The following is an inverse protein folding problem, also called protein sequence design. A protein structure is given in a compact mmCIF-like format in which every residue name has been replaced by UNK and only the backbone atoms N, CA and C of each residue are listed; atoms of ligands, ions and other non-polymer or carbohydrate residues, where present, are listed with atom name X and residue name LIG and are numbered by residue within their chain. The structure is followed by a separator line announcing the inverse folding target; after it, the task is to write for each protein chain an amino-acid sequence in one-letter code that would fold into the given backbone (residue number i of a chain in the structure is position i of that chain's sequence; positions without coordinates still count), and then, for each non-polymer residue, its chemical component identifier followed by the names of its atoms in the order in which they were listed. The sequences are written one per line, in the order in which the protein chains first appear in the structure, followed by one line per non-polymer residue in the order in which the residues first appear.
data_IF_393490219684
#
_entry.id   IF_393490219684
#
_cell.length_a   1.000
_cell.length_b   1.000
_cell.length_c   1.000
_cell.angle_alpha   90.00
_cell.angle_beta   90.00
_cell.angle_gamma   90.00
#
_symmetry.space_group_name_H-M   'P 1'
#
loop_
_entity.id
_entity.type
_entity.pdbx_description
1 polymer ?
2 non-polymer ?
3 water ?
#
# COMPACT_ATOMS: atom_id res chain seq x y z
N UNK A 5 18.14 -24.32 -0.94
CA UNK A 5 17.35 -23.30 -0.26
C UNK A 5 18.13 -22.74 0.94
N UNK A 6 18.63 -23.64 1.77
CA UNK A 6 19.54 -23.23 2.83
C UNK A 6 20.83 -22.67 2.25
N UNK A 7 21.10 -22.92 0.97
CA UNK A 7 22.26 -22.43 0.26
C UNK A 7 22.02 -21.13 -0.53
N UNK A 8 20.76 -20.75 -0.76
CA UNK A 8 20.45 -19.69 -1.71
C UNK A 8 20.55 -18.31 -1.04
N UNK A 9 21.37 -17.43 -1.62
CA UNK A 9 21.50 -16.06 -1.17
C UNK A 9 20.51 -15.17 -1.91
N UNK A 10 19.77 -14.34 -1.18
CA UNK A 10 18.80 -13.44 -1.78
C UNK A 10 19.01 -12.05 -1.20
N UNK A 11 18.94 -11.02 -2.05
CA UNK A 11 18.92 -9.63 -1.62
C UNK A 11 17.54 -9.08 -1.90
N UNK A 12 16.92 -8.46 -0.89
CA UNK A 12 15.62 -7.81 -1.02
C UNK A 12 15.86 -6.30 -1.01
N UNK A 13 15.74 -5.67 -2.17
CA UNK A 13 15.81 -4.22 -2.25
C UNK A 13 14.44 -3.64 -1.89
N UNK A 14 14.44 -2.67 -0.98
CA UNK A 14 13.20 -2.16 -0.42
C UNK A 14 12.71 -2.96 0.76
N UNK A 15 13.60 -3.69 1.43
CA UNK A 15 13.25 -4.57 2.53
C UNK A 15 12.72 -3.86 3.75
N UNK A 16 12.75 -2.52 3.77
CA UNK A 16 12.13 -1.78 4.84
C UNK A 16 10.68 -1.39 4.59
N UNK A 17 10.15 -1.74 3.42
CA UNK A 17 8.78 -1.45 3.05
C UNK A 17 7.89 -2.67 3.15
N UNK A 18 6.71 -2.57 2.56
CA UNK A 18 5.67 -3.58 2.75
C UNK A 18 6.04 -4.91 2.09
N UNK A 19 6.18 -4.91 0.76
CA UNK A 19 6.38 -6.16 0.04
C UNK A 19 7.75 -6.73 0.33
N UNK A 20 8.75 -5.87 0.50
CA UNK A 20 10.07 -6.34 0.87
C UNK A 20 10.12 -7.00 2.24
N UNK A 21 9.48 -6.40 3.25
CA UNK A 21 9.40 -7.02 4.57
C UNK A 21 8.73 -8.38 4.51
N UNK A 22 7.57 -8.46 3.84
CA UNK A 22 6.86 -9.72 3.70
C UNK A 22 7.71 -10.75 3.02
N UNK A 23 8.43 -10.36 1.97
CA UNK A 23 9.27 -11.31 1.25
C UNK A 23 10.38 -11.84 2.16
N UNK A 24 11.01 -10.96 2.93
CA UNK A 24 12.08 -11.38 3.83
C UNK A 24 11.52 -12.29 4.93
N UNK A 25 10.34 -11.95 5.45
CA UNK A 25 9.68 -12.78 6.42
C UNK A 25 9.45 -14.19 5.88
N UNK A 26 8.99 -14.29 4.63
CA UNK A 26 8.64 -15.61 4.12
C UNK A 26 9.86 -16.40 3.70
N UNK A 27 10.93 -15.75 3.28
CA UNK A 27 12.18 -16.46 3.06
C UNK A 27 12.63 -17.17 4.33
N UNK A 28 12.47 -16.53 5.49
CA UNK A 28 12.82 -17.18 6.75
C UNK A 28 11.86 -18.32 7.05
N UNK A 29 10.54 -18.07 6.93
CA UNK A 29 9.55 -19.08 7.29
C UNK A 29 9.67 -20.33 6.44
N UNK A 30 10.16 -20.18 5.21
CA UNK A 30 10.28 -21.29 4.28
C UNK A 30 11.62 -21.99 4.40
N UNK A 31 12.49 -21.56 5.32
CA UNK A 31 13.71 -22.29 5.61
C UNK A 31 14.96 -21.82 4.90
N UNK A 32 14.97 -20.60 4.37
CA UNK A 32 16.23 -20.02 3.92
C UNK A 32 17.07 -19.69 5.15
N UNK A 33 18.38 -19.77 4.99
CA UNK A 33 19.23 -19.49 6.13
C UNK A 33 19.35 -17.98 6.33
N UNK A 34 19.10 -17.47 7.54
CA UNK A 34 18.94 -16.01 7.71
C UNK A 34 20.15 -15.17 7.33
N UNK A 35 21.37 -15.66 7.60
CA UNK A 35 22.57 -14.94 7.17
C UNK A 35 22.68 -14.87 5.65
N UNK A 36 21.92 -15.67 4.92
CA UNK A 36 21.92 -15.61 3.46
C UNK A 36 20.95 -14.59 2.91
N UNK A 37 20.09 -14.01 3.74
CA UNK A 37 19.12 -13.00 3.33
C UNK A 37 19.69 -11.63 3.65
N UNK A 38 19.68 -10.74 2.68
CA UNK A 38 20.13 -9.36 2.87
C UNK A 38 18.98 -8.42 2.54
N UNK A 39 18.68 -7.52 3.47
CA UNK A 39 17.62 -6.54 3.33
C UNK A 39 18.28 -5.18 3.15
N UNK A 40 17.93 -4.50 2.07
CA UNK A 40 18.51 -3.22 1.72
C UNK A 40 17.42 -2.17 1.62
N UNK A 41 17.65 -0.99 2.20
CA UNK A 41 16.70 0.10 2.01
C UNK A 41 17.44 1.43 2.14
N UNK A 42 16.86 2.48 1.54
CA UNK A 42 17.34 3.83 1.84
C UNK A 42 17.22 4.11 3.33
N UNK A 43 16.06 3.79 3.91
CA UNK A 43 15.81 4.13 5.30
C UNK A 43 15.69 2.87 6.15
N UNK A 44 16.16 2.99 7.39
CA UNK A 44 16.20 1.87 8.30
C UNK A 44 14.79 1.46 8.72
N UNK A 45 14.70 0.30 9.38
CA UNK A 45 13.67 -0.10 10.35
C UNK A 45 12.34 -0.17 9.60
N UNK A 46 11.17 0.48 9.99
CA UNK A 46 10.19 0.74 8.93
C UNK A 46 10.55 2.05 8.25
N UNK A 47 10.96 1.91 6.99
CA UNK A 47 11.44 3.03 6.21
C UNK A 47 10.50 4.22 6.31
N UNK A 48 11.10 5.39 6.59
CA UNK A 48 10.36 6.65 6.69
C UNK A 48 9.54 6.96 5.45
N UNK A 49 9.99 6.56 4.26
CA UNK A 49 9.24 6.88 3.04
C UNK A 49 8.38 5.72 2.54
N UNK A 50 8.45 4.56 3.18
CA UNK A 50 7.56 3.47 2.79
C UNK A 50 6.11 3.89 2.88
N UNK A 51 5.31 3.47 1.89
CA UNK A 51 3.86 3.69 1.94
C UNK A 51 3.26 3.01 3.17
N UNK A 52 3.91 1.97 3.70
CA UNK A 52 3.49 1.32 4.93
C UNK A 52 3.91 2.00 6.22
N UNK A 53 4.59 3.15 6.15
CA UNK A 53 4.96 3.88 7.37
C UNK A 53 3.82 4.82 7.73
N UNK A 54 2.79 4.25 8.34
CA UNK A 54 1.54 4.97 8.57
C UNK A 54 0.95 4.53 9.90
N UNK A 55 0.12 5.40 10.47
CA UNK A 55 -0.61 5.01 11.67
C UNK A 55 -1.61 3.91 11.39
N UNK A 56 -2.15 3.85 10.17
CA UNK A 56 -3.25 2.92 9.95
C UNK A 56 -3.50 2.76 8.46
N UNK A 57 -3.95 1.55 8.10
CA UNK A 57 -4.38 1.19 6.76
C UNK A 57 -5.69 0.43 6.90
N UNK A 58 -6.51 0.46 5.86
CA UNK A 58 -7.79 -0.25 5.89
C UNK A 58 -7.56 -1.74 5.65
N UNK A 59 -8.29 -2.56 6.39
CA UNK A 59 -8.34 -4.00 6.12
C UNK A 59 -9.74 -4.33 5.64
N UNK A 60 -9.84 -4.90 4.43
CA UNK A 60 -11.12 -5.16 3.79
C UNK A 60 -10.91 -6.25 2.73
N UNK A 61 -12.02 -6.77 2.23
CA UNK A 61 -11.99 -7.80 1.19
C UNK A 61 -12.33 -7.16 -0.14
N UNK A 62 -11.44 -7.34 -1.13
CA UNK A 62 -11.64 -6.88 -2.50
C UNK A 62 -11.62 -8.10 -3.42
N UNK A 63 -12.37 -8.02 -4.53
CA UNK A 63 -12.75 -9.24 -5.24
C UNK A 63 -12.62 -9.13 -6.77
N UNK A 64 -11.73 -8.27 -7.29
CA UNK A 64 -11.76 -7.97 -8.72
C UNK A 64 -11.40 -9.18 -9.58
N UNK A 65 -10.34 -9.91 -9.22
CA UNK A 65 -9.99 -11.12 -9.96
C UNK A 65 -9.74 -12.25 -8.97
N UNK A 66 -9.47 -13.42 -9.52
CA UNK A 66 -9.29 -14.63 -8.73
C UNK A 66 -8.23 -14.49 -7.68
N UNK A 67 -7.02 -14.08 -8.08
CA UNK A 67 -5.97 -13.80 -7.09
C UNK A 67 -6.41 -12.84 -5.99
N UNK A 68 -7.14 -11.77 -6.32
CA UNK A 68 -7.56 -10.81 -5.30
C UNK A 68 -8.31 -11.51 -4.18
N UNK A 69 -9.14 -12.49 -4.52
CA UNK A 69 -9.99 -13.12 -3.53
C UNK A 69 -9.21 -14.09 -2.66
N UNK A 70 -8.37 -14.91 -3.28
CA UNK A 70 -7.56 -15.84 -2.50
C UNK A 70 -6.59 -15.10 -1.58
N UNK A 71 -5.95 -14.04 -2.09
CA UNK A 71 -4.97 -13.32 -1.28
C UNK A 71 -5.64 -12.59 -0.13
N UNK A 72 -6.74 -11.91 -0.42
CA UNK A 72 -7.52 -11.22 0.61
C UNK A 72 -7.90 -12.17 1.74
N UNK A 73 -8.46 -13.33 1.40
CA UNK A 73 -8.95 -14.26 2.41
C UNK A 73 -7.82 -14.79 3.27
N UNK A 74 -6.73 -15.23 2.64
CA UNK A 74 -5.57 -15.70 3.39
C UNK A 74 -5.03 -14.63 4.31
N UNK A 75 -4.88 -13.40 3.79
CA UNK A 75 -4.31 -12.34 4.62
C UNK A 75 -5.21 -12.03 5.82
N UNK A 76 -6.53 -12.02 5.61
CA UNK A 76 -7.45 -11.81 6.72
C UNK A 76 -7.28 -12.88 7.79
N UNK A 77 -7.06 -14.12 7.36
CA UNK A 77 -6.85 -15.20 8.31
C UNK A 77 -5.59 -14.97 9.14
N UNK A 78 -4.52 -14.51 8.51
CA UNK A 78 -3.27 -14.33 9.25
C UNK A 78 -3.32 -13.11 10.16
N UNK A 79 -4.01 -12.04 9.74
CA UNK A 79 -4.18 -10.91 10.66
C UNK A 79 -4.95 -11.33 11.90
N UNK A 80 -5.86 -12.29 11.74
CA UNK A 80 -6.69 -12.76 12.85
C UNK A 80 -5.95 -13.78 13.72
N UNK A 81 -5.05 -14.57 13.16
CA UNK A 81 -4.55 -15.76 13.84
C UNK A 81 -3.05 -15.89 13.88
N UNK A 82 -2.31 -15.14 13.07
CA UNK A 82 -0.85 -15.23 13.12
C UNK A 82 -0.33 -14.46 14.31
N UNK A 83 0.49 -15.11 15.13
CA UNK A 83 1.00 -14.50 16.35
C UNK A 83 1.73 -13.19 16.04
N UNK A 84 2.56 -13.19 15.00
CA UNK A 84 3.31 -11.99 14.65
C UNK A 84 2.40 -10.82 14.30
N UNK A 85 1.27 -11.08 13.64
CA UNK A 85 0.47 -10.00 13.05
C UNK A 85 -0.75 -9.63 13.87
N UNK A 86 -1.25 -10.54 14.69
CA UNK A 86 -2.45 -10.30 15.49
C UNK A 86 -2.46 -8.99 16.27
N UNK A 87 -1.38 -8.56 16.94
CA UNK A 87 -1.50 -7.34 17.76
C UNK A 87 -1.82 -6.09 16.95
N UNK A 88 -1.68 -6.13 15.62
CA UNK A 88 -1.74 -4.92 14.81
C UNK A 88 -3.01 -4.82 13.99
N UNK A 89 -3.89 -5.81 14.09
CA UNK A 89 -5.20 -5.78 13.45
C UNK A 89 -6.24 -5.34 14.48
N UNK A 90 -6.90 -4.24 14.19
CA UNK A 90 -7.99 -3.72 15.02
C UNK A 90 -9.27 -4.05 14.26
N UNK A 91 -9.99 -5.06 14.73
CA UNK A 91 -11.14 -5.59 14.01
C UNK A 91 -12.42 -4.88 14.43
N UNK A 92 -12.50 -3.61 14.03
CA UNK A 92 -13.58 -2.74 14.46
C UNK A 92 -14.64 -2.62 13.40
N UNK A 93 -14.52 -3.38 12.32
CA UNK A 93 -15.43 -3.26 11.21
C UNK A 93 -15.06 -2.08 10.31
N UNK A 94 -15.58 -2.14 9.09
CA UNK A 94 -15.45 -1.05 8.14
C UNK A 94 -16.78 -0.81 7.46
N UNK A 95 -17.23 0.44 7.50
CA UNK A 95 -18.42 0.88 6.80
C UNK A 95 -17.99 1.53 5.48
N UNK A 96 -18.53 1.02 4.37
CA UNK A 96 -18.45 1.66 3.06
C UNK A 96 -19.82 2.25 2.77
N UNK A 97 -19.91 3.58 2.59
CA UNK A 97 -21.24 4.19 2.48
C UNK A 97 -21.29 5.23 1.37
N UNK A 98 -22.51 5.64 1.05
CA UNK A 98 -22.76 6.62 0.00
C UNK A 98 -24.18 7.15 0.15
N UNK A 99 -24.42 8.30 -0.47
CA UNK A 99 -25.75 8.87 -0.53
C UNK A 99 -26.07 9.42 -1.91
N UNK A 100 -25.19 9.25 -2.89
CA UNK A 100 -25.45 9.72 -4.22
C UNK A 100 -26.07 8.60 -5.03
N UNK A 101 -26.97 8.95 -5.95
CA UNK A 101 -27.65 7.94 -6.74
C UNK A 101 -26.64 6.97 -7.36
N UNK A 102 -25.58 7.52 -7.97
CA UNK A 102 -24.57 6.67 -8.60
C UNK A 102 -23.69 5.94 -7.58
N UNK A 103 -23.44 6.55 -6.42
CA UNK A 103 -22.60 5.91 -5.43
C UNK A 103 -23.27 4.71 -4.77
N UNK A 104 -24.58 4.80 -4.54
CA UNK A 104 -25.31 3.66 -3.99
C UNK A 104 -25.32 2.51 -4.98
N UNK A 105 -25.42 2.82 -6.27
CA UNK A 105 -25.35 1.77 -7.30
C UNK A 105 -24.05 1.00 -7.23
N UNK A 106 -22.93 1.71 -7.19
CA UNK A 106 -21.64 1.07 -7.01
C UNK A 106 -21.64 0.20 -5.75
N UNK A 107 -22.27 0.68 -4.69
CA UNK A 107 -22.29 -0.08 -3.44
C UNK A 107 -23.17 -1.32 -3.54
N UNK A 108 -24.32 -1.21 -4.20
CA UNK A 108 -25.14 -2.40 -4.42
C UNK A 108 -24.38 -3.44 -5.22
N UNK A 109 -23.65 -3.01 -6.26
CA UNK A 109 -22.86 -3.94 -7.06
C UNK A 109 -21.77 -4.58 -6.21
N UNK A 110 -21.10 -3.80 -5.35
CA UNK A 110 -20.12 -4.38 -4.45
C UNK A 110 -20.73 -5.48 -3.58
N UNK A 111 -21.96 -5.26 -3.13
CA UNK A 111 -22.62 -6.25 -2.28
C UNK A 111 -22.97 -7.50 -3.06
N UNK A 112 -23.48 -7.33 -4.29
CA UNK A 112 -23.85 -8.48 -5.11
C UNK A 112 -22.64 -9.33 -5.46
N UNK A 113 -21.52 -8.69 -5.82
CA UNK A 113 -20.29 -9.43 -6.10
C UNK A 113 -19.87 -10.29 -4.92
N UNK A 114 -19.97 -9.77 -3.70
CA UNK A 114 -19.72 -10.57 -2.52
C UNK A 114 -20.69 -11.74 -2.45
N UNK A 115 -21.98 -11.47 -2.72
CA UNK A 115 -22.99 -12.52 -2.76
C UNK A 115 -22.63 -13.56 -3.81
N UNK A 116 -22.40 -13.09 -5.04
CA UNK A 116 -22.25 -13.97 -6.20
C UNK A 116 -21.08 -14.91 -6.06
N UNK A 117 -20.07 -14.54 -5.26
CA UNK A 117 -18.99 -15.49 -4.99
C UNK A 117 -19.53 -16.77 -4.37
N UNK A 118 -20.55 -16.66 -3.52
CA UNK A 118 -21.19 -17.81 -2.93
C UNK A 118 -20.33 -18.65 -2.02
N UNK A 119 -19.42 -18.04 -1.25
CA UNK A 119 -18.59 -18.77 -0.31
C UNK A 119 -18.78 -18.28 1.12
N UNK A 120 -19.82 -17.49 1.38
CA UNK A 120 -20.16 -17.08 2.73
C UNK A 120 -19.82 -15.65 3.08
N UNK A 121 -19.39 -14.82 2.13
CA UNK A 121 -18.97 -13.45 2.45
C UNK A 121 -20.12 -12.60 2.96
N UNK A 122 -21.36 -12.92 2.59
CA UNK A 122 -22.51 -12.15 3.05
C UNK A 122 -22.82 -12.36 4.53
N UNK A 123 -22.19 -13.35 5.17
CA UNK A 123 -22.31 -13.49 6.62
C UNK A 123 -21.66 -12.33 7.35
N UNK A 124 -20.44 -11.96 6.94
CA UNK A 124 -19.66 -10.89 7.53
C UNK A 124 -19.73 -9.59 6.72
N UNK A 125 -20.68 -9.49 5.79
CA UNK A 125 -20.79 -8.31 4.94
C UNK A 125 -22.26 -8.02 4.76
N UNK A 126 -22.73 -6.95 5.38
CA UNK A 126 -24.14 -6.74 5.62
C UNK A 126 -24.56 -5.45 4.95
N UNK A 127 -25.72 -5.47 4.29
CA UNK A 127 -26.25 -4.28 3.67
C UNK A 127 -27.00 -3.45 4.70
N UNK A 128 -26.75 -2.14 4.70
CA UNK A 128 -27.35 -1.18 5.63
C UNK A 128 -28.24 -0.25 4.81
N UNK A 129 -29.55 -0.49 4.83
CA UNK A 129 -30.46 0.27 3.99
C UNK A 129 -31.01 1.52 4.67
N UNK A 130 -31.06 1.54 6.00
CA UNK A 130 -31.66 2.66 6.71
C UNK A 130 -30.65 3.34 7.62
N UNK A 131 -30.94 4.58 7.94
CA UNK A 131 -30.06 5.37 8.79
C UNK A 131 -29.93 4.78 10.18
N UNK A 132 -30.95 4.06 10.65
CA UNK A 132 -30.90 3.52 11.99
C UNK A 132 -29.94 2.35 12.09
N UNK A 133 -29.79 1.56 11.03
CA UNK A 133 -28.77 0.54 11.06
C UNK A 133 -27.37 1.15 10.94
N UNK A 134 -27.24 2.26 10.21
CA UNK A 134 -25.95 2.95 10.17
C UNK A 134 -25.59 3.49 11.56
N UNK A 135 -26.55 4.18 12.21
CA UNK A 135 -26.28 4.77 13.51
C UNK A 135 -25.97 3.71 14.57
N UNK A 136 -26.46 2.49 14.40
CA UNK A 136 -26.13 1.43 15.33
C UNK A 136 -24.67 1.00 15.17
N UNK A 137 -24.16 0.96 13.94
CA UNK A 137 -22.76 0.63 13.73
C UNK A 137 -21.85 1.82 14.02
N UNK A 138 -22.28 3.04 13.72
CA UNK A 138 -21.48 4.23 14.05
C UNK A 138 -22.29 5.16 14.95
N UNK A 139 -22.24 4.98 16.27
CA UNK A 139 -23.08 5.81 17.16
C UNK A 139 -22.70 7.28 17.12
N UNK A 140 -21.45 7.61 16.77
CA UNK A 140 -21.01 9.00 16.77
C UNK A 140 -21.73 9.83 15.71
N UNK A 141 -22.27 9.19 14.68
CA UNK A 141 -23.03 9.94 13.70
C UNK A 141 -24.36 10.39 14.30
N UNK A 142 -24.95 11.43 13.72
CA UNK A 142 -26.29 11.85 14.04
C UNK A 142 -27.24 11.42 12.92
N UNK A 143 -28.54 11.52 13.20
CA UNK A 143 -29.51 11.08 12.21
C UNK A 143 -29.53 12.00 11.00
N UNK A 144 -29.42 13.31 11.22
CA UNK A 144 -29.49 14.25 10.12
C UNK A 144 -28.20 14.23 9.29
N UNK A 145 -27.07 13.89 9.93
CA UNK A 145 -25.83 13.71 9.20
C UNK A 145 -25.92 12.58 8.19
N UNK A 146 -26.64 11.50 8.54
CA UNK A 146 -26.71 10.31 7.69
C UNK A 146 -27.97 10.24 6.85
N UNK A 147 -28.73 11.33 6.76
CA UNK A 147 -29.89 11.38 5.90
C UNK A 147 -29.56 10.92 4.48
N UNK A 148 -30.23 9.85 4.03
CA UNK A 148 -30.07 9.36 2.68
C UNK A 148 -28.93 8.38 2.48
N UNK A 149 -28.16 8.07 3.53
CA UNK A 149 -26.99 7.22 3.38
C UNK A 149 -27.38 5.75 3.34
N UNK A 150 -26.71 5.00 2.46
CA UNK A 150 -26.75 3.55 2.44
C UNK A 150 -25.34 3.01 2.73
N UNK A 151 -25.26 1.79 3.23
CA UNK A 151 -23.99 1.27 3.68
C UNK A 151 -23.83 -0.20 3.35
N UNK A 152 -22.58 -0.61 3.19
CA UNK A 152 -22.20 -2.01 3.21
C UNK A 152 -21.16 -2.16 4.32
N UNK A 153 -21.46 -2.99 5.31
CA UNK A 153 -20.63 -3.06 6.50
C UNK A 153 -19.91 -4.38 6.56
N UNK A 154 -18.58 -4.32 6.66
CA UNK A 154 -17.74 -5.51 6.78
C UNK A 154 -17.44 -5.73 8.25
N UNK A 155 -18.17 -6.65 8.88
CA UNK A 155 -17.91 -6.96 10.29
C UNK A 155 -16.53 -7.57 10.51
N UNK A 156 -15.95 -8.15 9.46
CA UNK A 156 -14.66 -8.82 9.51
C UNK A 156 -13.49 -7.85 9.43
N UNK A 157 -13.71 -6.65 8.91
CA UNK A 157 -12.63 -5.74 8.61
C UNK A 157 -12.25 -4.86 9.78
N UNK A 158 -11.46 -3.83 9.47
CA UNK A 158 -10.97 -2.91 10.47
C UNK A 158 -9.79 -2.12 9.93
N UNK A 159 -8.80 -1.89 10.79
CA UNK A 159 -7.61 -1.16 10.37
C UNK A 159 -6.37 -1.85 10.92
N UNK A 160 -5.26 -1.58 10.25
CA UNK A 160 -3.97 -2.21 10.53
C UNK A 160 -3.00 -1.15 11.00
N UNK A 161 -2.29 -1.41 12.10
CA UNK A 161 -1.25 -0.50 12.60
C UNK A 161 0.01 -0.70 11.76
N UNK A 162 0.05 -0.01 10.62
CA UNK A 162 0.94 -0.39 9.52
C UNK A 162 2.41 -0.31 9.92
N UNK A 163 2.86 0.87 10.33
CA UNK A 163 4.28 1.02 10.66
C UNK A 163 4.68 0.05 11.77
N UNK A 164 3.80 -0.15 12.75
CA UNK A 164 4.10 -1.06 13.86
C UNK A 164 4.25 -2.50 13.37
N UNK A 165 3.40 -2.93 12.44
CA UNK A 165 3.51 -4.30 11.93
C UNK A 165 4.81 -4.49 11.16
N UNK A 166 5.21 -3.49 10.37
CA UNK A 166 6.46 -3.61 9.63
C UNK A 166 7.62 -3.64 10.59
N UNK A 167 7.56 -2.83 11.65
CA UNK A 167 8.58 -2.86 12.68
C UNK A 167 8.70 -4.23 13.34
N UNK A 168 7.55 -4.87 13.61
CA UNK A 168 7.57 -6.20 14.23
C UNK A 168 8.27 -7.21 13.35
N UNK A 169 8.02 -7.18 12.03
CA UNK A 169 8.75 -8.06 11.12
C UNK A 169 10.24 -7.77 11.20
N UNK A 170 10.60 -6.49 11.15
CA UNK A 170 12.01 -6.13 11.18
C UNK A 170 12.70 -6.64 12.43
N UNK A 171 12.00 -6.57 13.57
CA UNK A 171 12.57 -7.08 14.81
C UNK A 171 12.79 -8.58 14.71
N UNK A 172 11.77 -9.29 14.23
CA UNK A 172 11.88 -10.73 14.01
C UNK A 172 13.07 -11.05 13.11
N UNK A 173 13.17 -10.35 11.97
CA UNK A 173 14.27 -10.61 11.03
C UNK A 173 15.63 -10.38 11.67
N UNK A 174 15.79 -9.28 12.39
CA UNK A 174 17.07 -9.01 13.05
C UNK A 174 17.40 -10.13 14.04
N UNK A 175 16.43 -10.54 14.85
CA UNK A 175 16.63 -11.62 15.83
C UNK A 175 17.04 -12.93 15.16
N UNK A 176 16.53 -13.22 13.97
CA UNK A 176 16.96 -14.44 13.28
C UNK A 176 18.33 -14.30 12.65
N UNK A 177 18.86 -13.09 12.50
CA UNK A 177 20.18 -12.89 11.96
C UNK A 177 20.26 -12.43 10.51
N UNK A 178 19.17 -11.91 9.95
CA UNK A 178 19.21 -11.38 8.59
C UNK A 178 20.18 -10.22 8.54
N UNK A 179 20.88 -10.07 7.42
CA UNK A 179 21.79 -8.95 7.24
C UNK A 179 21.05 -7.76 6.65
N UNK A 180 21.49 -6.55 7.04
CA UNK A 180 20.85 -5.31 6.65
C UNK A 180 21.87 -4.35 6.08
N UNK A 181 21.43 -3.53 5.13
CA UNK A 181 22.18 -2.38 4.65
C UNK A 181 21.23 -1.20 4.42
N UNK A 182 21.59 -0.03 4.93
CA UNK A 182 20.74 1.15 4.87
C UNK A 182 21.59 2.35 4.47
N UNK A 183 20.92 3.48 4.21
CA UNK A 183 21.66 4.63 3.70
C UNK A 183 22.19 4.37 2.31
N UNK A 184 23.34 4.98 1.99
CA UNK A 184 23.89 4.67 0.67
C UNK A 184 24.42 3.26 0.57
N UNK A 185 24.58 2.56 1.70
CA UNK A 185 24.88 1.12 1.66
C UNK A 185 23.68 0.30 1.23
N UNK A 186 22.47 0.86 1.30
CA UNK A 186 21.26 0.13 0.96
C UNK A 186 20.45 0.76 -0.16
N UNK A 187 21.02 1.74 -0.84
CA UNK A 187 20.33 2.46 -1.92
C UNK A 187 20.72 1.83 -3.25
N UNK A 188 19.79 1.07 -3.84
CA UNK A 188 19.99 0.44 -5.14
C UNK A 188 20.39 1.46 -6.21
N UNK A 189 21.38 1.09 -7.00
CA UNK A 189 21.74 1.87 -8.17
C UNK A 189 21.67 1.07 -9.46
N UNK A 190 22.22 -0.14 -9.49
CA UNK A 190 22.16 -0.92 -10.73
C UNK A 190 22.37 -2.40 -10.43
N UNK A 191 21.80 -3.28 -11.24
CA UNK A 191 22.14 -4.70 -11.11
C UNK A 191 23.56 -4.96 -11.57
N UNK A 192 24.09 -6.09 -11.14
CA UNK A 192 25.38 -6.62 -11.55
C UNK A 192 25.15 -7.87 -12.38
N UNK A 193 25.92 -8.02 -13.45
CA UNK A 193 25.70 -9.09 -14.42
C UNK A 193 26.95 -9.94 -14.59
N UNK A 194 26.72 -11.22 -14.87
CA UNK A 194 27.80 -12.12 -15.25
C UNK A 194 28.37 -11.69 -16.61
N UNK A 195 29.34 -12.47 -17.10
CA UNK A 195 30.01 -12.11 -18.36
C UNK A 195 29.03 -11.99 -19.52
N UNK A 196 27.87 -12.63 -19.45
CA UNK A 196 26.89 -12.58 -20.54
C UNK A 196 26.14 -11.26 -20.60
N UNK A 197 26.26 -10.41 -19.57
CA UNK A 197 25.53 -9.15 -19.58
C UNK A 197 24.03 -9.29 -19.49
N UNK A 198 23.52 -10.48 -19.16
CA UNK A 198 22.08 -10.68 -19.00
C UNK A 198 21.69 -11.59 -17.84
N UNK A 199 22.59 -12.36 -17.23
CA UNK A 199 22.27 -13.06 -16.01
C UNK A 199 22.67 -12.16 -14.85
N UNK A 200 21.71 -11.89 -13.96
CA UNK A 200 21.98 -11.04 -12.82
C UNK A 200 22.71 -11.84 -11.74
N UNK A 201 23.77 -11.24 -11.18
CA UNK A 201 24.54 -11.87 -10.13
C UNK A 201 24.49 -11.08 -8.82
N UNK A 202 23.80 -9.96 -8.80
CA UNK A 202 23.74 -9.14 -7.60
C UNK A 202 23.35 -7.72 -7.98
N UNK A 203 23.79 -6.78 -7.14
CA UNK A 203 23.46 -5.37 -7.39
C UNK A 203 24.51 -4.50 -6.71
N UNK A 204 24.62 -3.28 -7.23
CA UNK A 204 25.47 -2.24 -6.65
C UNK A 204 24.61 -1.14 -6.05
N UNK A 205 25.04 -0.60 -4.92
CA UNK A 205 24.40 0.57 -4.34
C UNK A 205 25.15 1.84 -4.71
N UNK A 206 24.57 2.99 -4.35
CA UNK A 206 25.09 4.27 -4.83
C UNK A 206 26.49 4.60 -4.29
N UNK A 207 26.92 3.93 -3.22
CA UNK A 207 28.27 4.10 -2.68
C UNK A 207 29.29 3.16 -3.29
N UNK A 208 28.88 2.30 -4.23
CA UNK A 208 29.77 1.34 -4.82
C UNK A 208 29.83 0.00 -4.14
N UNK A 209 29.17 -0.17 -2.98
CA UNK A 209 29.07 -1.48 -2.37
C UNK A 209 28.41 -2.46 -3.32
N UNK A 210 29.08 -3.58 -3.58
CA UNK A 210 28.54 -4.61 -4.46
C UNK A 210 28.05 -5.78 -3.60
N UNK A 211 26.78 -6.13 -3.75
CA UNK A 211 26.20 -7.31 -3.10
C UNK A 211 25.99 -8.39 -4.15
N UNK A 212 26.45 -9.60 -3.85
CA UNK A 212 26.33 -10.72 -4.77
C UNK A 212 25.35 -11.75 -4.21
N UNK A 213 24.45 -12.22 -5.06
CA UNK A 213 23.46 -13.17 -4.59
C UNK A 213 22.92 -13.95 -5.77
N UNK A 214 22.29 -15.09 -5.43
CA UNK A 214 21.63 -15.91 -6.45
C UNK A 214 20.39 -15.21 -7.01
N UNK A 215 19.69 -14.44 -6.19
CA UNK A 215 18.45 -13.78 -6.60
C UNK A 215 18.41 -12.38 -6.01
N UNK A 216 17.93 -11.43 -6.80
CA UNK A 216 17.70 -10.05 -6.36
C UNK A 216 16.20 -9.78 -6.49
N UNK A 217 15.59 -9.24 -5.44
CA UNK A 217 14.17 -8.90 -5.46
C UNK A 217 14.04 -7.39 -5.36
N UNK A 218 13.39 -6.79 -6.34
CA UNK A 218 13.17 -5.34 -6.36
C UNK A 218 11.77 -5.06 -5.84
N UNK A 219 11.68 -4.75 -4.55
CA UNK A 219 10.41 -4.38 -3.93
C UNK A 219 10.47 -2.92 -3.48
N UNK A 220 10.76 -2.02 -4.41
CA UNK A 220 11.01 -0.62 -4.08
C UNK A 220 9.76 0.24 -4.22
N UNK A 221 8.57 -0.38 -4.23
CA UNK A 221 7.32 0.38 -4.24
C UNK A 221 7.25 1.39 -5.37
N UNK A 222 6.85 2.63 -5.01
CA UNK A 222 6.72 3.72 -5.98
C UNK A 222 8.05 4.11 -6.64
N UNK A 223 9.19 3.74 -6.05
CA UNK A 223 10.48 4.00 -6.68
C UNK A 223 10.90 2.94 -7.70
N UNK A 224 10.25 1.77 -7.72
CA UNK A 224 10.67 0.72 -8.66
C UNK A 224 10.76 1.18 -10.11
N UNK A 225 9.78 1.86 -10.69
CA UNK A 225 9.90 2.32 -12.09
C UNK A 225 10.94 3.40 -12.29
N UNK A 226 11.40 4.07 -11.23
CA UNK A 226 12.48 5.03 -11.37
C UNK A 226 13.86 4.36 -11.34
N UNK A 227 13.95 3.16 -10.76
CA UNK A 227 15.25 2.48 -10.61
C UNK A 227 15.58 1.59 -11.80
N UNK A 228 14.60 0.91 -12.36
CA UNK A 228 14.79 0.08 -13.54
C UNK A 228 13.65 0.35 -14.52
N UNK A 229 13.96 0.22 -15.81
CA UNK A 229 12.99 0.54 -16.85
C UNK A 229 11.91 -0.53 -16.87
N UNK A 230 10.68 -0.16 -16.48
CA UNK A 230 9.54 -1.07 -16.50
C UNK A 230 8.68 -0.89 -17.74
N UNK A 231 9.24 -0.27 -18.79
CA UNK A 231 8.52 0.01 -20.03
C UNK A 231 7.19 0.70 -19.76
N UNK A 232 7.22 1.66 -18.83
CA UNK A 232 6.07 2.51 -18.49
C UNK A 232 4.83 1.70 -18.08
N UNK A 233 5.02 0.45 -17.63
CA UNK A 233 3.92 -0.35 -17.07
C UNK A 233 3.38 0.23 -15.78
N UNK A 234 4.23 0.93 -15.02
CA UNK A 234 3.89 1.43 -13.70
C UNK A 234 4.00 2.95 -13.68
N UNK A 235 2.99 3.60 -13.14
CA UNK A 235 3.03 5.04 -12.94
C UNK A 235 2.86 5.28 -11.46
N UNK A 236 3.85 5.91 -10.86
CA UNK A 236 3.79 6.18 -9.43
C UNK A 236 2.92 7.39 -9.14
N UNK A 237 2.12 7.30 -8.09
CA UNK A 237 1.18 8.35 -7.76
C UNK A 237 1.12 8.54 -6.25
N UNK A 238 0.75 9.75 -5.86
CA UNK A 238 0.63 10.14 -4.46
C UNK A 238 -0.84 10.28 -4.08
N UNK A 239 -1.17 9.78 -2.90
CA UNK A 239 -2.38 10.14 -2.20
C UNK A 239 -1.98 10.92 -0.94
N UNK A 240 -2.98 11.43 -0.22
CA UNK A 240 -2.75 12.46 0.78
C UNK A 240 -3.42 12.07 2.08
N UNK A 241 -2.86 12.53 3.20
CA UNK A 241 -3.61 12.47 4.44
C UNK A 241 -3.23 13.68 5.29
N UNK A 242 -4.02 13.93 6.33
CA UNK A 242 -3.65 14.85 7.40
C UNK A 242 -4.13 14.27 8.73
N UNK A 243 -3.67 14.87 9.83
CA UNK A 243 -4.04 14.47 11.19
C UNK A 243 -4.79 15.59 11.89
N UNK A 244 -5.69 15.22 12.81
CA UNK A 244 -6.26 16.18 13.74
C UNK A 244 -6.06 15.64 15.15
N UNK A 245 -5.98 16.54 16.12
CA UNK A 245 -5.73 16.18 17.52
C UNK A 245 -7.05 16.29 18.27
N UNK A 246 -7.48 15.18 18.88
CA UNK A 246 -8.66 15.20 19.72
C UNK A 246 -8.27 15.38 21.17
N UNK A 247 -9.14 16.07 21.94
CA UNK A 247 -9.06 16.06 23.39
C UNK A 247 -9.29 14.65 23.93
N UNK A 248 -8.90 14.38 25.18
CA UNK A 248 -9.20 13.06 25.75
C UNK A 248 -10.68 12.75 25.80
N UNK A 249 -11.52 13.76 26.05
CA UNK A 249 -12.97 13.59 26.01
C UNK A 249 -13.45 13.18 24.62
N UNK A 250 -13.01 13.92 23.60
CA UNK A 250 -13.40 13.61 22.23
C UNK A 250 -12.86 12.25 21.81
N UNK A 251 -11.61 11.95 22.18
CA UNK A 251 -11.00 10.68 21.80
C UNK A 251 -11.78 9.51 22.36
N UNK A 252 -12.25 9.64 23.60
CA UNK A 252 -13.05 8.57 24.21
C UNK A 252 -14.33 8.32 23.44
N UNK A 253 -15.02 9.38 23.02
CA UNK A 253 -16.26 9.21 22.26
C UNK A 253 -16.05 8.45 20.95
N UNK A 254 -14.82 8.29 20.49
CA UNK A 254 -14.54 7.65 19.21
C UNK A 254 -13.81 6.33 19.35
N UNK A 255 -13.65 5.80 20.57
CA UNK A 255 -12.94 4.54 20.70
C UNK A 255 -13.73 3.42 20.03
N UNK A 256 -13.02 2.57 19.29
CA UNK A 256 -13.53 1.40 18.59
C UNK A 256 -14.51 1.73 17.48
N UNK A 257 -14.63 3.00 17.08
CA UNK A 257 -15.51 3.32 15.94
C UNK A 257 -15.00 2.60 14.69
N UNK A 258 -15.88 2.04 13.85
CA UNK A 258 -15.38 1.40 12.63
C UNK A 258 -14.74 2.40 11.68
N UNK A 259 -13.84 1.89 10.84
CA UNK A 259 -13.40 2.65 9.67
C UNK A 259 -14.63 3.05 8.87
N UNK A 260 -14.68 4.30 8.47
CA UNK A 260 -15.75 4.80 7.62
C UNK A 260 -15.14 5.30 6.31
N UNK A 261 -15.75 4.91 5.19
CA UNK A 261 -15.21 5.17 3.87
C UNK A 261 -16.36 5.52 2.92
N UNK A 262 -16.21 6.61 2.15
CA UNK A 262 -17.15 6.96 1.09
C UNK A 262 -16.33 7.41 -0.11
N UNK A 263 -16.46 6.66 -1.21
CA UNK A 263 -15.60 6.84 -2.37
C UNK A 263 -15.62 8.22 -2.97
N UNK A 264 -16.67 8.99 -2.71
CA UNK A 264 -16.75 10.37 -3.18
C UNK A 264 -16.21 11.38 -2.16
N UNK A 265 -15.70 10.94 -1.01
CA UNK A 265 -15.22 11.88 0.00
C UNK A 265 -13.84 11.54 0.54
N UNK A 266 -13.66 10.30 0.97
CA UNK A 266 -12.45 9.90 1.64
C UNK A 266 -12.80 8.96 2.77
N UNK A 267 -11.99 8.96 3.83
CA UNK A 267 -12.18 8.03 4.93
C UNK A 267 -11.42 8.52 6.15
N UNK A 268 -11.77 7.97 7.32
CA UNK A 268 -11.05 8.29 8.54
C UNK A 268 -10.98 7.06 9.44
N UNK A 269 -10.11 7.14 10.46
CA UNK A 269 -9.79 6.06 11.38
C UNK A 269 -10.05 6.50 12.82
N UNK A 270 -10.33 5.53 13.68
CA UNK A 270 -10.45 5.83 15.11
C UNK A 270 -9.15 6.43 15.63
N UNK A 271 -9.22 7.28 16.65
CA UNK A 271 -8.01 7.92 17.19
C UNK A 271 -6.98 6.86 17.58
N UNK A 272 -5.70 7.15 17.34
CA UNK A 272 -4.65 6.29 17.85
C UNK A 272 -4.53 6.50 19.37
N UNK A 273 -3.52 5.87 19.97
CA UNK A 273 -3.37 5.97 21.42
C UNK A 273 -2.98 7.37 21.90
N UNK A 274 -2.70 8.31 20.99
CA UNK A 274 -2.39 9.68 21.36
C UNK A 274 -3.54 10.65 21.04
N UNK A 275 -4.71 10.12 20.67
CA UNK A 275 -5.86 10.94 20.32
C UNK A 275 -5.85 11.52 18.93
N UNK A 276 -5.04 10.99 18.02
CA UNK A 276 -4.87 11.57 16.69
C UNK A 276 -5.71 10.78 15.71
N UNK A 277 -6.58 11.47 14.97
CA UNK A 277 -7.33 10.89 13.87
C UNK A 277 -6.64 11.21 12.55
N UNK A 278 -6.41 10.17 11.76
CA UNK A 278 -5.95 10.34 10.39
C UNK A 278 -7.16 10.42 9.46
N UNK A 279 -7.15 11.42 8.58
CA UNK A 279 -8.20 11.63 7.60
C UNK A 279 -7.60 11.59 6.19
N UNK A 280 -8.29 10.93 5.28
CA UNK A 280 -7.87 10.92 3.89
C UNK A 280 -9.04 11.32 3.01
N UNK A 281 -8.72 11.88 1.85
CA UNK A 281 -9.76 12.04 0.85
C UNK A 281 -9.63 10.87 -0.12
N UNK A 282 -10.51 10.85 -1.13
CA UNK A 282 -10.44 9.85 -2.19
C UNK A 282 -10.52 10.58 -3.52
N UNK A 283 -9.60 10.22 -4.43
CA UNK A 283 -9.38 10.95 -5.67
C UNK A 283 -8.38 10.12 -6.48
N UNK A 284 -8.11 10.45 -7.74
CA UNK A 284 -7.28 9.55 -8.57
C UNK A 284 -5.77 9.62 -8.36
N UNK A 285 -5.25 10.42 -7.43
CA UNK A 285 -3.82 10.42 -7.22
C UNK A 285 -3.13 11.57 -7.97
N UNK A 286 -1.90 11.85 -7.55
CA UNK A 286 -1.05 12.88 -8.17
C UNK A 286 0.20 12.24 -8.76
N UNK A 287 0.53 12.61 -9.98
CA UNK A 287 1.80 12.20 -10.55
C UNK A 287 2.83 13.31 -10.30
N UNK A 288 4.10 12.99 -10.51
CA UNK A 288 5.14 14.05 -10.51
C UNK A 288 6.17 13.67 -11.57
N UNK A 289 5.84 14.00 -12.82
CA UNK A 289 6.69 13.64 -13.94
C UNK A 289 7.94 14.49 -13.94
N UNK A 290 9.05 13.85 -14.27
CA UNK A 290 10.35 14.48 -14.19
C UNK A 290 11.28 13.64 -15.04
N UNK A 291 12.23 14.31 -15.69
CA UNK A 291 13.22 13.60 -16.49
C UNK A 291 14.08 12.72 -15.60
N UNK A 292 14.24 11.47 -16.01
CA UNK A 292 14.96 10.49 -15.19
C UNK A 292 15.35 9.35 -16.10
N UNK A 293 16.46 8.70 -15.80
CA UNK A 293 16.93 7.56 -16.60
C UNK A 293 16.97 6.31 -15.72
N UNK A 294 15.89 5.52 -15.71
CA UNK A 294 15.95 4.24 -14.99
C UNK A 294 16.99 3.35 -15.65
N UNK A 295 17.62 2.48 -14.84
CA UNK A 295 18.59 1.57 -15.40
C UNK A 295 17.95 0.70 -16.48
N UNK A 296 18.62 0.58 -17.61
CA UNK A 296 18.08 -0.13 -18.73
C UNK A 296 17.38 0.73 -19.75
N UNK A 297 17.01 1.96 -19.41
CA UNK A 297 16.49 2.88 -20.41
C UNK A 297 17.63 3.47 -21.21
N UNK A 298 17.43 3.59 -22.52
CA UNK A 298 18.50 4.09 -23.38
C UNK A 298 18.70 5.58 -23.25
N UNK A 299 17.69 6.31 -22.77
CA UNK A 299 17.75 7.76 -22.68
C UNK A 299 17.00 8.22 -21.43
N UNK A 300 17.34 9.40 -20.90
CA UNK A 300 16.45 10.05 -19.92
C UNK A 300 15.03 10.13 -20.47
N UNK A 301 14.05 9.84 -19.61
CA UNK A 301 12.65 9.76 -20.00
C UNK A 301 11.83 10.54 -19.00
N UNK A 302 10.67 10.99 -19.47
CA UNK A 302 9.72 11.67 -18.61
C UNK A 302 8.91 10.60 -17.88
N UNK A 303 9.18 10.41 -16.58
CA UNK A 303 8.47 9.42 -15.77
C UNK A 303 8.11 9.99 -14.41
N UNK A 304 7.12 9.37 -13.76
CA UNK A 304 6.63 9.91 -12.50
C UNK A 304 7.58 9.46 -11.40
N UNK A 305 8.23 10.42 -10.78
CA UNK A 305 9.25 10.18 -9.75
C UNK A 305 8.72 10.69 -8.43
N UNK A 306 8.57 9.84 -7.42
CA UNK A 306 8.01 10.28 -6.14
C UNK A 306 8.74 11.50 -5.62
N UNK A 307 7.98 12.45 -5.11
CA UNK A 307 8.52 13.57 -4.39
C UNK A 307 8.39 13.19 -2.91
N UNK A 308 9.48 12.70 -2.33
CA UNK A 308 9.43 12.01 -1.04
C UNK A 308 9.32 13.01 0.10
N UNK A 309 8.27 12.84 0.93
CA UNK A 309 8.13 13.66 2.14
C UNK A 309 9.27 13.41 3.11
N UNK A 310 9.79 12.18 3.18
CA UNK A 310 10.94 11.93 4.04
C UNK A 310 12.14 12.75 3.61
N UNK A 311 12.33 12.93 2.29
CA UNK A 311 13.45 13.74 1.79
C UNK A 311 13.18 15.23 1.87
N UNK A 312 11.91 15.64 1.85
CA UNK A 312 11.51 17.04 1.78
C UNK A 312 10.45 17.27 2.83
N UNK A 313 10.86 17.32 4.11
CA UNK A 313 9.87 17.42 5.20
C UNK A 313 9.10 18.74 5.24
N UNK A 314 9.52 19.77 4.50
CA UNK A 314 8.71 20.98 4.42
C UNK A 314 7.56 20.86 3.43
N UNK A 315 7.58 19.85 2.56
CA UNK A 315 6.44 19.60 1.67
C UNK A 315 5.16 19.35 2.46
N UNK A 316 4.02 19.77 1.88
CA UNK A 316 2.73 19.37 2.44
C UNK A 316 1.98 18.63 1.33
N UNK A 317 0.85 19.15 0.87
CA UNK A 317 0.17 18.63 -0.30
C UNK A 317 -0.51 19.81 -0.98
N UNK A 318 -1.11 19.60 -2.16
CA UNK A 318 -1.70 20.75 -2.89
C UNK A 318 -2.89 21.37 -2.19
N UNK A 319 -3.11 22.66 -2.49
CA UNK A 319 -4.27 23.36 -1.95
C UNK A 319 -5.57 22.64 -2.30
N UNK A 320 -5.62 22.05 -3.49
CA UNK A 320 -6.82 21.30 -3.88
C UNK A 320 -7.09 20.13 -2.95
N UNK A 321 -6.04 19.55 -2.35
CA UNK A 321 -6.27 18.48 -1.39
C UNK A 321 -6.69 19.02 -0.03
N UNK A 322 -6.25 20.23 0.34
CA UNK A 322 -6.78 20.86 1.55
C UNK A 322 -8.30 20.97 1.45
N UNK A 323 -8.82 21.35 0.27
CA UNK A 323 -10.27 21.46 0.05
C UNK A 323 -10.96 20.11 0.29
N UNK A 324 -10.43 19.04 -0.30
CA UNK A 324 -11.16 17.77 -0.24
C UNK A 324 -11.01 17.07 1.10
N UNK A 325 -9.87 17.24 1.78
CA UNK A 325 -9.72 16.73 3.15
C UNK A 325 -10.72 17.40 4.08
N UNK A 326 -10.90 18.72 3.93
CA UNK A 326 -11.84 19.40 4.80
C UNK A 326 -13.29 19.03 4.44
N UNK A 327 -13.55 18.65 3.19
CA UNK A 327 -14.87 18.11 2.82
C UNK A 327 -15.11 16.75 3.47
N UNK A 328 -14.09 15.89 3.52
CA UNK A 328 -14.23 14.62 4.24
C UNK A 328 -14.52 14.84 5.72
N UNK A 329 -13.82 15.80 6.34
CA UNK A 329 -14.08 16.07 7.74
C UNK A 329 -15.50 16.58 7.93
N UNK A 330 -15.93 17.52 7.10
CA UNK A 330 -17.26 18.07 7.27
C UNK A 330 -18.34 17.00 7.09
N UNK A 331 -18.11 16.01 6.22
CA UNK A 331 -19.11 14.95 6.05
C UNK A 331 -19.09 13.94 7.19
N UNK A 332 -17.91 13.49 7.62
CA UNK A 332 -17.81 12.42 8.61
C UNK A 332 -17.69 12.92 10.03
N UNK A 333 -17.06 14.07 10.25
CA UNK A 333 -16.75 14.57 11.60
C UNK A 333 -17.16 16.02 11.72
N UNK A 334 -18.43 16.34 11.42
CA UNK A 334 -18.83 17.75 11.33
C UNK A 334 -18.57 18.56 12.60
N UNK A 335 -18.56 17.92 13.77
CA UNK A 335 -18.22 18.62 15.00
C UNK A 335 -16.75 19.06 15.06
N UNK A 336 -15.88 18.49 14.22
CA UNK A 336 -14.46 18.83 14.24
C UNK A 336 -14.06 19.80 13.14
N UNK A 337 -15.03 20.44 12.50
CA UNK A 337 -14.76 21.31 11.35
C UNK A 337 -13.78 22.43 11.66
N UNK A 338 -13.64 22.82 12.93
CA UNK A 338 -12.77 23.92 13.26
C UNK A 338 -11.43 23.45 13.82
N UNK A 339 -11.19 22.15 13.83
CA UNK A 339 -9.90 21.65 14.29
C UNK A 339 -8.83 21.97 13.26
N UNK A 340 -7.64 22.27 13.75
CA UNK A 340 -6.53 22.52 12.85
C UNK A 340 -5.89 21.20 12.45
N UNK A 341 -5.42 21.13 11.21
CA UNK A 341 -4.81 19.94 10.65
C UNK A 341 -3.31 20.09 10.75
N UNK A 342 -2.61 18.94 10.77
CA UNK A 342 -1.16 18.97 10.76
C UNK A 342 -0.69 17.63 10.17
N UNK A 343 0.61 17.53 9.93
CA UNK A 343 1.20 16.35 9.28
C UNK A 343 0.57 16.12 7.90
N UNK A 344 0.29 17.21 7.19
CA UNK A 344 -0.17 17.06 5.80
C UNK A 344 0.92 16.39 4.98
N UNK A 345 0.57 15.29 4.31
CA UNK A 345 1.55 14.40 3.71
C UNK A 345 1.05 13.86 2.38
N UNK A 346 1.97 13.70 1.45
CA UNK A 346 1.80 12.91 0.24
C UNK A 346 2.52 11.59 0.45
N UNK A 347 1.85 10.50 0.09
CA UNK A 347 2.32 9.14 0.26
C UNK A 347 2.26 8.44 -1.09
N UNK A 348 3.31 7.73 -1.49
CA UNK A 348 3.43 7.24 -2.87
C UNK A 348 3.19 5.74 -3.00
N UNK A 349 2.48 5.37 -4.08
CA UNK A 349 2.25 4.00 -4.54
C UNK A 349 2.53 3.93 -6.03
N UNK A 350 2.49 2.73 -6.60
CA UNK A 350 2.67 2.59 -8.05
C UNK A 350 1.53 1.78 -8.67
N UNK A 351 0.86 2.39 -9.62
CA UNK A 351 -0.27 1.76 -10.30
C UNK A 351 0.22 1.00 -11.52
N UNK A 352 -0.39 -0.17 -11.77
CA UNK A 352 -0.34 -0.79 -13.08
C UNK A 352 -1.61 -0.43 -13.84
N UNK A 353 -1.66 -0.83 -15.11
CA UNK A 353 -2.78 -0.40 -15.94
C UNK A 353 -4.06 -1.11 -15.53
N UNK A 354 -3.96 -2.37 -15.10
CA UNK A 354 -5.12 -3.16 -14.69
C UNK A 354 -5.26 -3.31 -13.18
N UNK A 355 -4.42 -2.64 -12.38
CA UNK A 355 -4.45 -2.63 -10.92
C UNK A 355 -4.06 -3.97 -10.29
N UNK A 356 -3.56 -4.92 -11.06
CA UNK A 356 -2.95 -6.12 -10.50
C UNK A 356 -1.48 -5.86 -10.16
N UNK A 357 -0.91 -6.75 -9.35
CA UNK A 357 0.50 -6.70 -9.01
C UNK A 357 1.37 -6.93 -10.24
N UNK A 358 2.63 -6.51 -10.13
CA UNK A 358 3.67 -6.84 -11.10
C UNK A 358 4.73 -7.62 -10.32
N UNK A 359 4.69 -8.95 -10.47
CA UNK A 359 5.55 -9.84 -9.71
C UNK A 359 6.05 -10.87 -10.71
N UNK A 360 7.29 -10.73 -11.17
CA UNK A 360 7.76 -11.55 -12.28
C UNK A 360 9.26 -11.41 -12.35
N UNK A 361 9.90 -12.33 -13.08
CA UNK A 361 11.31 -12.15 -13.40
C UNK A 361 11.39 -11.10 -14.51
N UNK A 362 12.42 -10.26 -14.44
CA UNK A 362 12.62 -9.29 -15.51
C UNK A 362 12.77 -10.03 -16.84
N UNK A 363 12.20 -9.52 -17.94
CA UNK A 363 12.25 -10.28 -19.21
C UNK A 363 13.65 -10.62 -19.68
N UNK A 364 14.62 -9.70 -19.54
CA UNK A 364 15.95 -9.96 -20.05
C UNK A 364 16.97 -10.34 -18.97
N UNK A 365 16.78 -9.89 -17.73
CA UNK A 365 17.73 -10.14 -16.64
C UNK A 365 17.30 -11.35 -15.81
N UNK A 366 17.98 -12.48 -16.00
CA UNK A 366 17.67 -13.66 -15.21
C UNK A 366 18.05 -13.44 -13.74
N UNK A 367 17.17 -13.91 -12.84
CA UNK A 367 17.30 -13.86 -11.38
C UNK A 367 17.04 -12.48 -10.81
N UNK A 368 16.60 -11.52 -11.61
CA UNK A 368 16.18 -10.21 -11.12
C UNK A 368 14.66 -10.21 -11.10
N UNK A 369 14.08 -10.19 -9.90
CA UNK A 369 12.65 -10.37 -9.72
C UNK A 369 12.04 -9.02 -9.39
N UNK A 370 10.99 -8.66 -10.10
CA UNK A 370 10.23 -7.47 -9.77
C UNK A 370 9.13 -7.86 -8.82
N UNK A 371 8.85 -6.99 -7.86
CA UNK A 371 7.77 -7.29 -6.94
C UNK A 371 7.17 -5.94 -6.53
N UNK A 372 6.30 -5.43 -7.39
CA UNK A 372 5.81 -4.07 -7.25
C UNK A 372 4.42 -4.01 -7.87
N UNK A 373 4.00 -2.82 -8.32
CA UNK A 373 2.68 -2.65 -8.86
C UNK A 373 1.60 -2.76 -7.82
N UNK A 374 1.93 -2.42 -6.56
CA UNK A 374 1.01 -2.50 -5.43
C UNK A 374 -0.34 -1.85 -5.69
N UNK A 375 -0.37 -0.84 -6.55
CA UNK A 375 -1.60 -0.18 -7.00
C UNK A 375 -2.43 0.38 -5.85
N UNK A 376 -1.78 0.80 -4.78
CA UNK A 376 -2.49 1.51 -3.73
C UNK A 376 -3.38 0.67 -2.84
N UNK A 377 -3.31 -0.67 -2.91
CA UNK A 377 -4.22 -1.44 -2.06
C UNK A 377 -3.61 -2.76 -1.60
N UNK A 378 -2.28 -2.83 -1.45
CA UNK A 378 -1.63 -4.07 -1.10
C UNK A 378 -1.08 -4.12 0.33
N UNK A 379 -1.26 -3.07 1.15
CA UNK A 379 -0.71 -3.19 2.50
C UNK A 379 -1.38 -4.30 3.28
N UNK A 380 -2.69 -4.49 3.09
CA UNK A 380 -3.39 -5.59 3.76
C UNK A 380 -2.76 -6.94 3.49
N UNK A 381 -1.96 -7.07 2.43
CA UNK A 381 -1.30 -8.33 2.07
C UNK A 381 0.08 -8.48 2.70
N UNK A 382 0.45 -7.58 3.61
CA UNK A 382 1.71 -7.74 4.35
C UNK A 382 1.93 -9.14 4.90
N UNK A 383 0.97 -9.81 5.52
CA UNK A 383 1.26 -11.14 6.08
C UNK A 383 1.63 -12.18 5.04
N UNK A 384 1.07 -12.12 3.84
CA UNK A 384 1.18 -13.25 2.92
C UNK A 384 1.72 -12.94 1.53
N UNK A 385 1.77 -11.68 1.08
CA UNK A 385 2.27 -11.45 -0.29
C UNK A 385 3.67 -12.02 -0.48
N UNK A 386 4.49 -12.03 0.58
CA UNK A 386 5.83 -12.59 0.45
C UNK A 386 5.82 -14.07 0.08
N UNK A 387 4.81 -14.81 0.51
CA UNK A 387 4.72 -16.22 0.17
C UNK A 387 4.81 -16.43 -1.33
N UNK A 388 4.10 -15.60 -2.10
CA UNK A 388 4.03 -15.75 -3.56
C UNK A 388 5.28 -15.22 -4.25
N UNK A 389 5.93 -14.19 -3.69
CA UNK A 389 7.21 -13.77 -4.25
C UNK A 389 8.20 -14.92 -4.16
N UNK A 390 8.25 -15.60 -3.01
CA UNK A 390 9.17 -16.72 -2.86
C UNK A 390 8.75 -17.87 -3.76
N UNK A 391 7.44 -18.09 -3.91
CA UNK A 391 6.99 -19.11 -4.86
C UNK A 391 7.49 -18.81 -6.26
N UNK A 392 7.34 -17.56 -6.71
CA UNK A 392 7.87 -17.19 -8.03
C UNK A 392 9.37 -17.41 -8.09
N UNK A 393 10.08 -16.96 -7.06
CA UNK A 393 11.51 -17.14 -6.99
C UNK A 393 11.88 -18.62 -7.15
N UNK A 394 11.07 -19.51 -6.59
CA UNK A 394 11.33 -20.94 -6.62
C UNK A 394 10.77 -21.63 -7.86
N UNK A 395 9.98 -20.94 -8.68
CA UNK A 395 9.35 -21.57 -9.82
C UNK A 395 8.11 -22.37 -9.51
N UNK A 396 7.47 -22.13 -8.36
CA UNK A 396 6.32 -22.89 -7.92
C UNK A 396 5.02 -22.10 -7.94
N UNK A 397 5.04 -20.87 -8.44
CA UNK A 397 3.85 -20.03 -8.40
C UNK A 397 2.82 -20.51 -9.42
N UNK A 398 1.55 -20.55 -9.02
CA UNK A 398 0.52 -21.06 -9.91
C UNK A 398 0.51 -20.27 -11.20
N UNK A 399 0.11 -20.93 -12.29
CA UNK A 399 0.18 -20.25 -13.57
C UNK A 399 -0.85 -19.13 -13.66
N UNK A 400 -2.04 -19.29 -13.07
CA UNK A 400 -3.01 -18.19 -13.11
C UNK A 400 -2.50 -16.97 -12.33
N UNK A 401 -1.82 -17.19 -11.21
CA UNK A 401 -1.26 -16.07 -10.47
C UNK A 401 -0.08 -15.45 -11.22
N UNK A 402 0.85 -16.28 -11.69
CA UNK A 402 1.95 -15.76 -12.51
C UNK A 402 1.41 -14.97 -13.71
N UNK A 403 0.38 -15.50 -14.36
CA UNK A 403 -0.18 -14.80 -15.51
C UNK A 403 -0.76 -13.45 -15.15
N UNK A 404 -1.54 -13.40 -14.08
CA UNK A 404 -2.13 -12.12 -13.67
C UNK A 404 -1.07 -11.08 -13.33
N UNK A 405 0.10 -11.52 -12.86
CA UNK A 405 1.13 -10.61 -12.37
C UNK A 405 2.30 -10.43 -13.32
N UNK A 406 2.16 -10.89 -14.56
CA UNK A 406 3.27 -11.02 -15.47
C UNK A 406 3.72 -9.66 -16.03
N UNK A 407 4.92 -9.66 -16.60
CA UNK A 407 5.41 -8.56 -17.41
C UNK A 407 4.43 -8.31 -18.57
N UNK A 408 3.85 -7.10 -18.64
CA UNK A 408 2.76 -6.91 -19.59
C UNK A 408 2.58 -5.48 -20.05
N UNK A 409 3.59 -4.86 -20.66
CA UNK A 409 3.44 -3.45 -21.06
C UNK A 409 2.36 -3.30 -22.12
N UNK A 410 1.69 -2.15 -22.10
CA UNK A 410 0.75 -1.85 -23.17
C UNK A 410 -0.44 -1.05 -22.74
N UNK A 411 -0.80 -1.14 -21.47
CA UNK A 411 -1.95 -0.41 -20.96
C UNK A 411 -1.60 1.01 -20.52
N UNK A 412 -2.65 1.72 -20.11
CA UNK A 412 -2.56 3.10 -19.63
C UNK A 412 -2.55 3.08 -18.10
N UNK A 413 -1.38 3.11 -17.50
CA UNK A 413 -1.31 3.10 -16.06
C UNK A 413 -1.52 4.48 -15.46
N UNK A 414 -1.53 5.55 -16.28
CA UNK A 414 -1.80 6.88 -15.74
C UNK A 414 -3.25 7.01 -15.30
N UNK A 415 -4.17 6.39 -16.05
CA UNK A 415 -5.56 6.22 -15.68
C UNK A 415 -5.78 4.98 -14.82
N UNK A 416 -5.12 3.88 -15.18
CA UNK A 416 -5.29 2.62 -14.47
C UNK A 416 -6.78 2.33 -14.42
N UNK A 417 -7.30 1.90 -13.28
CA UNK A 417 -8.73 1.70 -13.08
C UNK A 417 -9.32 2.77 -12.16
N UNK A 418 -8.73 3.95 -12.13
CA UNK A 418 -9.21 5.02 -11.27
C UNK A 418 -10.28 5.89 -11.93
N UNK A 419 -10.52 5.73 -13.22
CA UNK A 419 -11.53 6.52 -13.89
C UNK A 419 -11.14 7.95 -14.21
N UNK A 420 -9.91 8.37 -13.93
CA UNK A 420 -9.36 9.62 -14.44
C UNK A 420 -7.84 9.52 -14.40
N UNK A 421 -7.14 10.18 -15.32
CA UNK A 421 -5.68 10.18 -15.22
C UNK A 421 -5.27 11.07 -14.06
N UNK A 422 -4.30 10.61 -13.29
CA UNK A 422 -3.71 11.42 -12.23
C UNK A 422 -3.36 12.80 -12.76
N UNK A 423 -3.62 13.82 -11.94
CA UNK A 423 -3.14 15.17 -12.20
C UNK A 423 -1.71 15.29 -11.68
N UNK A 424 -0.94 16.20 -12.28
CA UNK A 424 0.48 16.31 -11.94
C UNK A 424 0.72 17.40 -10.90
N UNK A 425 1.70 17.14 -10.02
CA UNK A 425 2.04 18.15 -9.01
C UNK A 425 2.49 19.47 -9.64
N UNK A 426 3.06 19.44 -10.86
CA UNK A 426 3.46 20.70 -11.49
C UNK A 426 2.26 21.59 -11.83
N UNK A 427 1.06 21.05 -11.92
CA UNK A 427 -0.09 21.91 -12.18
C UNK A 427 -0.92 22.17 -10.93
N UNK A 428 -0.47 21.71 -9.76
CA UNK A 428 -1.27 21.79 -8.54
C UNK A 428 -0.51 22.60 -7.48
N UNK A 429 -0.80 23.88 -7.31
CA UNK A 429 -0.03 24.70 -6.37
C UNK A 429 -0.31 24.36 -4.90
N UNK A 430 0.63 24.73 -4.03
CA UNK A 430 0.43 24.75 -2.58
C UNK A 430 1.21 23.72 -1.78
N UNK A 431 1.87 22.76 -2.41
CA UNK A 431 2.52 21.70 -1.65
C UNK A 431 3.98 21.96 -1.37
N UNK A 432 4.62 22.83 -2.15
CA UNK A 432 6.06 23.02 -2.11
C UNK A 432 6.39 24.28 -1.32
N UNK A 433 7.29 24.15 -0.35
CA UNK A 433 7.67 25.24 0.53
C UNK A 433 9.20 25.30 0.63
N UNK A 434 9.85 25.22 -0.54
CA UNK A 434 11.31 25.16 -0.73
C UNK A 434 11.93 26.56 -0.86
#
# INVERSE_FOLDING_TARGET
MAHSRASTKVVVVGGGGTIGSSTALHLIRRGYTPSNITVLDVYKTPSLQSAGHDLNKIMSIRLRNGPDLQLSLESLDMWQNDELFKPFFHQVGMLDCSSSKEGIENLRRKYQTLLDAGIGLEKTNVWLESEDEILAKVPNFTREQVKGWKGLFCTDGGWLAAAKAINAIGIFLQDKGVKFGFGDAGTFQQPLFAADGKTCIGLETTDGTKYFADKVVLAAGAWSPTLVDLEDQCVSKAWVFAHIQLTPKEADAYKNVPVVYDGEYGFFFEPNEYGVIKVCDEFPGYSRFKLHQPYGAASPKMISVPRSHAKHPTDTYPDASEVTIRKAIARFLPEFKDKELFNRTMCWCTDTADANLLICEHPKWKNFILATGDSGHSFKLLPNIGKYVVELLEGSLSQEMAGAWRWRPGGDALRSRRGAPAKDLAEMPGWKHDAHL
#
